data_IF_119551090580
#
_entry.id   IF_119551090580
#
_cell.length_a   1.000
_cell.length_b   1.000
_cell.length_c   1.000
_cell.angle_alpha   90.00
_cell.angle_beta   90.00
_cell.angle_gamma   90.00
#
_symmetry.space_group_name_H-M   'P 1'
#
loop_
_entity.id
_entity.type
_entity.pdbx_description
1 polymer ?
#
# COMPACT_ATOMS: atom_id res chain seq x y z
N UNK A 1 9.45 12.12 11.21
CA UNK A 1 8.45 12.63 9.95
C UNK A 1 8.07 10.74 9.68
N UNK A 2 6.74 10.79 9.44
CA UNK A 2 5.71 9.87 9.16
C UNK A 2 6.27 8.86 7.59
N UNK A 3 6.62 7.83 7.69
CA UNK A 3 7.28 7.35 6.44
C UNK A 3 5.80 6.61 5.87
N UNK A 4 5.68 6.48 5.02
CA UNK A 4 4.53 5.67 4.59
C UNK A 4 4.63 4.73 3.44
N UNK A 5 4.40 3.07 3.16
CA UNK A 5 4.77 2.41 2.19
C UNK A 5 3.60 2.31 1.52
N UNK A 6 3.40 2.19 0.46
CA UNK A 6 2.22 2.39 -0.48
C UNK A 6 2.18 1.09 -1.31
N UNK A 7 1.78 0.30 -1.61
CA UNK A 7 1.69 -0.92 -2.46
C UNK A 7 0.41 -1.09 -3.63
N UNK A 8 0.49 -0.84 -4.74
CA UNK A 8 -0.48 -0.64 -5.37
C UNK A 8 0.09 -0.75 -6.93
N UNK A 9 -0.58 -1.67 -7.78
CA UNK A 9 0.30 -2.42 -8.84
C UNK A 9 -0.14 -1.67 -9.67
N UNK A 10 -0.81 -0.55 -9.71
CA UNK A 10 -1.46 0.21 -10.98
C UNK A 10 -0.69 1.52 -10.80
N UNK A 11 0.42 1.69 -11.53
CA UNK A 11 1.28 2.87 -11.62
C UNK A 11 1.09 4.14 -11.33
N UNK A 12 -0.21 4.77 -12.21
CA UNK A 12 -0.78 6.06 -12.38
C UNK A 12 -1.32 6.20 -10.53
N UNK A 13 -1.98 5.51 -9.84
CA UNK A 13 -2.57 5.38 -8.96
C UNK A 13 -1.35 5.36 -8.13
N UNK A 14 -0.69 4.52 -8.05
CA UNK A 14 0.19 4.35 -7.06
C UNK A 14 1.23 5.92 -6.80
N UNK A 15 1.13 6.48 -7.96
CA UNK A 15 1.86 7.85 -8.38
C UNK A 15 1.06 8.30 -7.79
N UNK A 16 -0.34 8.78 -8.12
CA UNK A 16 -1.11 9.88 -7.58
C UNK A 16 -0.94 9.73 -5.50
N UNK A 17 -1.51 8.57 -5.34
CA UNK A 17 -1.55 8.25 -4.09
C UNK A 17 -0.36 9.02 -3.03
N UNK A 18 0.81 8.48 -3.68
CA UNK A 18 2.29 9.29 -2.86
C UNK A 18 2.48 10.66 -3.38
N UNK A 19 1.97 11.13 -4.31
CA UNK A 19 1.65 12.81 -4.92
C UNK A 19 1.14 13.45 -3.69
N UNK A 20 -0.24 12.52 -3.36
CA UNK A 20 -0.86 13.43 -2.67
C UNK A 20 -0.59 13.35 -0.96
N UNK A 21 0.45 12.42 -1.02
CA UNK A 21 0.60 11.77 0.59
C UNK A 21 1.40 12.97 0.78
N UNK A 22 2.94 13.30 -0.20
CA UNK A 22 3.94 14.12 0.13
C UNK A 22 3.26 15.17 0.27
N UNK A 23 2.44 15.64 -0.50
CA UNK A 23 2.23 17.30 -0.52
C UNK A 23 1.24 16.82 0.91
N UNK A 24 0.88 16.21 1.77
CA UNK A 24 0.58 16.73 2.91
C UNK A 24 1.53 16.24 3.95
N UNK A 25 2.56 16.47 3.71
CA UNK A 25 3.61 16.48 4.66
C UNK A 25 4.06 14.97 4.94
N UNK A 26 3.94 14.00 4.59
CA UNK A 26 4.57 12.36 4.48
C UNK A 26 5.63 11.99 3.43
N UNK A 27 6.19 10.92 3.94
CA UNK A 27 7.02 10.72 2.95
C UNK A 27 6.74 9.58 2.47
N UNK A 28 6.73 9.08 1.23
CA UNK A 28 6.21 7.74 0.79
C UNK A 28 6.85 6.84 0.17
N UNK A 29 7.11 6.16 0.07
CA UNK A 29 7.62 4.84 -1.16
C UNK A 29 6.61 3.93 -1.73
N UNK A 30 6.66 4.19 -3.08
CA UNK A 30 5.54 2.94 -3.44
C UNK A 30 5.94 1.83 -4.33
N UNK A 31 5.58 1.20 -3.81
CA UNK A 31 5.91 -0.09 -4.58
C UNK A 31 5.01 -0.95 -5.47
N UNK A 32 4.94 -1.35 -6.38
CA UNK A 32 4.24 -1.91 -7.40
C UNK A 32 3.44 -3.55 -7.07
N UNK A 33 4.16 -4.16 -6.34
CA UNK A 33 4.33 -5.37 -6.06
C UNK A 33 4.45 -5.85 -4.25
N UNK A 34 3.84 -7.13 -4.20
CA UNK A 34 4.19 -7.04 -2.58
C UNK A 34 5.76 -7.34 -2.12
N UNK A 35 6.36 -8.15 -2.93
CA UNK A 35 7.82 -8.18 -3.03
C UNK A 35 8.57 -6.90 -2.54
N UNK A 36 8.53 -6.36 -3.78
CA UNK A 36 9.53 -4.59 -3.24
C UNK A 36 8.84 -4.65 -2.01
N UNK A 37 7.12 -4.46 -1.20
CA UNK A 37 7.14 -3.93 -0.10
C UNK A 37 7.88 -4.72 0.66
N UNK A 38 7.83 -6.36 0.88
CA UNK A 38 8.86 -6.90 1.66
C UNK A 38 10.38 -6.25 1.48
N UNK A 39 10.39 -5.99 0.82
CA UNK A 39 11.72 -5.68 0.67
C UNK A 39 12.29 -4.01 1.77
N UNK A 40 11.30 -3.38 1.19
CA UNK A 40 11.11 -1.89 1.31
C UNK A 40 11.22 -2.55 3.15
N UNK A 41 10.17 -3.26 3.55
CA UNK A 41 10.26 -3.46 5.15
C UNK A 41 11.73 -4.19 5.69
N UNK A 42 12.32 -4.60 5.22
CA UNK A 42 13.68 -5.03 5.65
C UNK A 42 14.83 -4.08 5.69
N UNK A 43 14.94 -3.11 4.67
CA UNK A 43 15.69 -2.33 4.77
C UNK A 43 15.24 -0.73 5.89
N UNK A 44 14.22 -0.09 5.62
CA UNK A 44 13.93 0.49 6.55
C UNK A 44 12.73 0.15 7.27
N UNK A 45 12.77 1.52 8.20
CA UNK A 45 11.25 0.62 8.79
C UNK A 45 10.19 2.23 8.24
N UNK A 46 8.80 1.82 8.30
CA UNK A 46 7.86 2.63 8.09
C UNK A 46 6.69 2.68 8.66
N UNK A 47 5.85 3.63 9.38
CA UNK A 47 4.98 3.61 10.18
C UNK A 47 4.02 3.54 9.68
N UNK A 48 3.44 3.10 8.63
CA UNK A 48 1.84 2.84 7.47
C UNK A 48 2.29 2.27 6.77
N UNK A 49 1.77 0.95 6.20
CA UNK A 49 1.42 0.63 4.88
C UNK A 49 0.08 0.84 4.44
N UNK A 50 0.05 1.27 3.42
CA UNK A 50 -1.00 1.75 2.19
C UNK A 50 -1.32 0.75 1.14
N UNK A 51 -2.26 -0.73 1.40
CA UNK A 51 -2.09 -1.58 -0.23
C UNK A 51 -3.15 -1.30 -0.68
N UNK A 52 -3.48 -1.83 -1.52
CA UNK A 52 -4.76 -2.44 -2.28
C UNK A 52 -4.56 -3.38 -1.54
N UNK A 53 -5.92 -3.72 -1.63
CA UNK A 53 -6.67 -4.98 -1.32
C UNK A 53 -6.91 -6.08 -2.40
N UNK A 54 -6.59 -5.97 -3.54
CA UNK A 54 -6.50 -6.73 -4.70
C UNK A 54 -5.46 -6.93 -5.53
N UNK A 55 -4.27 -7.52 -5.68
CA UNK A 55 -3.56 -7.07 -6.57
C UNK A 55 -2.86 -8.50 -7.39
N UNK A 56 -2.36 -8.94 -8.03
CA UNK A 56 -2.61 -9.74 -9.14
C UNK A 56 -1.59 -11.20 -8.43
N UNK A 57 -1.31 -10.83 -7.67
CA UNK A 57 -0.15 -11.90 -7.21
C UNK A 57 -0.25 -12.66 -5.87
N UNK A 58 -0.96 -11.35 -5.41
CA UNK A 58 -1.29 -11.91 -3.51
C UNK A 58 -2.48 -11.31 -2.96
N UNK A 59 -3.49 -11.61 -2.35
CA UNK A 59 -4.67 -11.12 -2.30
C UNK A 59 -3.83 -10.30 -0.67
N UNK A 60 -4.84 -9.60 -0.43
CA UNK A 60 -4.56 -8.40 0.79
C UNK A 60 -4.61 -9.47 2.18
N UNK A 61 -5.68 -10.60 2.29
CA UNK A 61 -5.41 -11.11 3.45
C UNK A 61 -3.63 -11.97 3.69
N UNK A 62 -3.24 -12.51 2.67
CA UNK A 62 -2.39 -13.14 2.63
C UNK A 62 -0.94 -12.37 2.09
N UNK A 63 -0.60 -10.76 2.25
CA UNK A 63 0.05 -9.64 2.35
C UNK A 63 -0.08 -9.41 3.45
N UNK A 64 -1.08 -9.42 4.12
CA UNK A 64 -0.78 -8.60 5.43
C UNK A 64 -0.62 -10.16 6.68
N UNK A 65 -0.39 -11.12 6.40
CA UNK A 65 0.03 -12.17 7.23
C UNK A 65 1.32 -12.54 6.62
N UNK A 66 1.73 -12.21 5.98
CA UNK A 66 3.53 -11.52 5.40
C UNK A 66 4.05 -10.88 5.83
N UNK A 67 3.07 -9.66 5.82
CA UNK A 67 4.17 -8.34 6.88
C UNK A 67 4.28 -8.64 7.65
N UNK A 68 3.00 -9.34 9.00
CA UNK A 68 3.34 -9.46 10.41
C UNK A 68 4.09 -10.22 10.60
N UNK A 69 4.70 -11.29 9.98
CA UNK A 69 5.77 -11.91 10.04
C UNK A 69 7.01 -11.04 10.22
N UNK A 70 7.46 -9.73 9.88
CA UNK A 70 8.38 -8.74 9.62
C UNK A 70 8.09 -8.02 10.57
N UNK A 71 6.78 -7.45 11.20
CA UNK A 71 6.44 -5.91 11.73
C UNK A 71 5.02 -6.44 12.26
N UNK A 72 5.32 -6.85 13.50
CA UNK A 72 3.65 -7.59 14.05
C UNK A 72 2.86 -5.83 14.60
N UNK A 73 3.25 -4.70 14.49
CA UNK A 73 2.30 -3.54 15.07
C UNK A 73 1.97 -2.39 13.71
N UNK A 74 3.01 -2.78 12.72
CA UNK A 74 2.70 -1.13 11.80
C UNK A 74 1.25 -1.65 11.26
N UNK A 75 0.08 -0.32 11.13
CA UNK A 75 -0.83 -0.26 11.00
C UNK A 75 -0.73 -1.00 9.17
N UNK A 76 -2.17 -1.31 8.91
CA UNK A 76 -2.28 -1.67 6.87
C UNK A 76 -3.23 -1.05 6.85
N UNK A 77 -3.44 -0.27 6.34
CA UNK A 77 -4.81 0.48 5.39
C UNK A 77 -4.99 0.04 4.31
N UNK A 78 -5.83 -0.61 4.17
CA UNK A 78 -6.28 -1.09 2.61
C UNK A 78 -6.58 -0.03 1.81
N UNK A 79 -7.15 0.09 0.69
CA UNK A 79 -7.41 0.70 -0.61
C UNK A 79 -7.92 0.01 -1.23
N UNK A 80 -9.32 0.10 -1.29
CA UNK A 80 -10.56 -0.48 -2.84
C UNK A 80 -10.63 0.58 -3.28
N UNK A 81 -10.05 1.63 -4.16
CA UNK A 81 -10.01 2.16 -5.09
C UNK A 81 -10.99 1.62 -6.31
N UNK A 82 -10.47 0.46 -6.51
CA UNK A 82 -10.70 -0.14 -8.04
C UNK A 82 -12.61 -0.58 -7.47
N UNK A 83 -13.10 -0.57 -6.39
CA UNK A 83 -14.29 -0.88 -5.83
C UNK A 83 -14.74 0.24 -5.42
N UNK A 84 -14.44 1.35 -5.24
CA UNK A 84 -14.93 2.46 -5.01
C UNK A 84 -15.19 3.52 -6.28
N UNK A 85 -15.13 2.85 -6.79
CA UNK A 85 -15.23 3.79 -8.31
C UNK A 85 -16.77 4.03 -8.30
N UNK A 86 -17.61 4.96 -8.63
CA UNK A 86 -18.89 5.31 -9.14
C UNK A 86 -19.60 4.46 -9.52
N UNK A 87 -18.65 3.90 -10.83
CA UNK A 87 -19.06 2.83 -12.31
C UNK A 87 -20.18 1.37 -11.01
N UNK A 88 -19.59 1.13 -9.40
CA UNK A 88 -20.22 0.09 -8.60
C UNK A 88 -21.29 0.76 -8.07
N UNK A 89 -21.60 1.88 -8.14
CA UNK A 89 -22.81 1.76 -7.64
C UNK A 89 -23.94 1.81 -7.75
N UNK A 90 -24.09 1.77 -9.39
CA UNK A 90 -24.88 1.25 -9.76
C UNK A 90 -25.45 0.29 -9.56
N UNK A 91 -24.35 -0.65 -9.31
CA UNK A 91 -25.01 -1.75 -9.51
C UNK A 91 -25.66 -2.17 -7.83
#
# INVERSE_FOLDING_TARGET
MIHILVVEDDERLNRLVCTYLNDSGFQTKGCLNARDAYDEMYNQLYDLIISDIMMPEIDGFEFTQNVRRVNQRIPILFMSAKDALPSKQKG
#
